data_IF_059855209057
#
_entry.id   IF_059855209057
#
_cell.length_a   1.000
_cell.length_b   1.000
_cell.length_c   1.000
_cell.angle_alpha   90.00
_cell.angle_beta   90.00
_cell.angle_gamma   90.00
#
_symmetry.space_group_name_H-M   'P 1'
#
loop_
_entity.id
_entity.type
_entity.pdbx_description
1 polymer ?
#
# COMPACT_ATOMS: atom_id res chain seq x y z
N UNK A 1 -11.12 -28.00 14.40
CA UNK A 1 -11.22 -28.93 12.91
C UNK A 1 -9.88 -28.78 12.51
N UNK A 2 -9.32 -29.83 12.00
CA UNK A 2 -7.92 -29.71 11.13
C UNK A 2 -8.48 -29.18 9.82
N UNK A 3 -8.08 -27.77 9.75
CA UNK A 3 -8.71 -26.83 8.56
C UNK A 3 -7.94 -26.59 7.44
N UNK A 4 -8.17 -26.84 6.57
CA UNK A 4 -7.96 -26.82 5.25
C UNK A 4 -6.20 -26.43 4.76
N UNK A 5 -5.95 -27.05 5.72
CA UNK A 5 -4.20 -26.70 5.74
C UNK A 5 -3.18 -27.80 5.90
N UNK A 6 -2.22 -28.21 5.20
CA UNK A 6 -1.67 -29.48 5.34
C UNK A 6 -0.76 -29.70 6.51
N UNK A 7 -0.95 -30.57 7.94
CA UNK A 7 0.24 -30.48 8.79
C UNK A 7 1.16 -31.42 9.02
N UNK A 8 1.56 -31.80 8.09
CA UNK A 8 2.18 -33.47 8.24
C UNK A 8 3.93 -32.56 8.09
N UNK A 9 4.89 -33.34 8.47
CA UNK A 9 6.09 -32.87 8.78
C UNK A 9 6.72 -32.72 7.66
N UNK A 10 6.44 -33.05 6.40
CA UNK A 10 7.39 -32.72 4.92
C UNK A 10 6.33 -31.14 4.17
N UNK A 11 5.33 -30.77 4.81
CA UNK A 11 4.25 -29.57 4.01
C UNK A 11 4.82 -28.47 4.27
N UNK A 12 6.55 -27.82 4.65
CA UNK A 12 6.83 -26.43 5.04
C UNK A 12 6.61 -25.90 3.09
N UNK A 13 7.14 -26.09 2.59
CA UNK A 13 7.16 -25.37 1.19
C UNK A 13 5.53 -25.06 0.59
N UNK A 14 4.35 -25.85 0.74
CA UNK A 14 2.82 -25.30 0.61
C UNK A 14 2.27 -24.85 1.66
N UNK A 15 3.12 -24.76 2.68
CA UNK A 15 2.73 -23.65 3.87
C UNK A 15 3.17 -22.27 3.75
N UNK A 16 4.33 -22.39 3.53
CA UNK A 16 5.29 -20.73 2.66
C UNK A 16 4.28 -20.17 1.54
N UNK A 17 3.88 -21.03 0.57
CA UNK A 17 3.71 -20.80 -0.18
C UNK A 17 2.29 -19.97 -0.63
N UNK A 18 1.23 -21.13 0.34
CA UNK A 18 0.18 -20.41 0.81
C UNK A 18 -0.63 -18.91 1.43
N UNK A 19 1.04 -18.97 2.75
CA UNK A 19 1.19 -17.42 3.49
C UNK A 19 1.18 -16.69 2.54
N UNK A 20 1.97 -16.99 1.40
CA UNK A 20 2.60 -15.85 0.15
C UNK A 20 1.59 -15.20 -0.28
N UNK A 21 0.37 -16.42 -0.73
CA UNK A 21 -1.02 -15.89 -2.13
C UNK A 21 -2.01 -15.47 -0.66
N UNK A 22 -2.28 -15.43 0.48
CA UNK A 22 -2.58 -15.36 1.31
C UNK A 22 -2.37 -13.77 2.28
N UNK A 23 -0.84 -13.20 2.14
CA UNK A 23 -0.72 -11.81 2.01
C UNK A 23 -1.22 -10.86 1.15
N UNK A 24 -1.55 -11.04 0.02
CA UNK A 24 -1.90 -10.33 -1.04
C UNK A 24 -3.39 -9.86 -0.62
N UNK A 25 -4.11 -10.45 -0.08
CA UNK A 25 -5.53 -10.01 0.60
C UNK A 25 -5.18 -8.74 1.92
N UNK A 26 -3.99 -9.31 2.28
CA UNK A 26 -3.98 -7.65 3.62
C UNK A 26 -3.67 -6.43 2.58
N UNK A 27 -3.96 -5.20 2.99
CA UNK A 27 -4.86 -3.98 2.20
C UNK A 27 -3.42 -3.23 2.82
N UNK A 28 -2.72 -3.50 4.05
CA UNK A 28 -1.68 -2.88 4.11
C UNK A 28 -0.34 -3.43 3.30
N UNK A 29 -0.27 -5.12 3.45
CA UNK A 29 0.91 -5.68 2.71
C UNK A 29 0.79 -4.76 1.22
N UNK A 30 -0.80 -4.75 0.60
CA UNK A 30 -0.90 -4.55 -0.95
C UNK A 30 -0.86 -2.89 -1.07
N UNK A 31 -0.81 -1.96 -0.28
CA UNK A 31 -0.31 -0.91 -0.15
C UNK A 31 0.94 -0.37 0.00
N UNK A 32 1.91 -1.58 0.54
CA UNK A 32 3.33 -1.08 0.79
C UNK A 32 3.84 -1.01 -0.06
N UNK A 33 3.28 -2.90 -0.76
CA UNK A 33 4.09 -3.58 -2.49
C UNK A 33 3.57 -3.58 -3.42
N UNK A 34 2.04 -2.22 -3.50
CA UNK A 34 2.66 -2.25 -4.61
C UNK A 34 2.99 -0.93 -4.94
N UNK A 35 3.11 -0.46 -6.06
CA UNK A 35 3.60 0.97 -6.86
C UNK A 35 3.07 1.84 -6.47
N UNK A 36 1.71 1.84 -6.27
CA UNK A 36 0.55 3.09 -6.39
C UNK A 36 1.31 3.94 -5.19
N UNK A 37 1.53 3.37 -4.46
CA UNK A 37 2.13 4.63 -2.98
C UNK A 37 3.42 5.67 -4.15
N UNK A 38 3.74 5.22 -5.07
CA UNK A 38 4.59 6.28 -5.27
C UNK A 38 4.31 7.15 -6.87
N UNK A 39 3.44 6.42 -7.58
CA UNK A 39 2.48 6.83 -8.58
C UNK A 39 1.11 7.49 -8.32
N UNK A 40 0.46 7.59 -7.58
CA UNK A 40 -0.68 8.16 -7.51
C UNK A 40 -0.60 8.76 -5.76
N UNK A 41 0.32 8.89 -5.04
CA UNK A 41 0.19 9.85 -4.44
C UNK A 41 1.12 11.23 -4.58
N UNK A 42 0.61 12.34 -4.27
CA UNK A 42 0.73 14.00 -4.58
C UNK A 42 2.03 13.83 -3.82
N UNK A 43 2.37 13.50 -2.50
CA UNK A 43 3.76 13.68 -2.07
C UNK A 43 4.76 12.54 -2.44
N UNK A 44 4.48 11.75 -3.29
CA UNK A 44 5.52 10.58 -3.19
C UNK A 44 6.04 9.83 -2.34
N UNK A 45 5.37 9.73 -1.68
CA UNK A 45 5.92 9.13 -0.49
C UNK A 45 6.95 10.08 0.18
N UNK A 46 6.76 11.55 0.23
CA UNK A 46 7.36 12.28 1.19
C UNK A 46 6.36 12.85 2.42
N UNK A 47 7.08 13.47 3.47
CA UNK A 47 6.17 13.96 4.97
C UNK A 47 5.53 15.34 4.38
N UNK A 48 6.70 15.95 3.33
CA UNK A 48 6.08 17.40 3.40
C UNK A 48 6.53 17.34 1.80
N UNK A 49 5.75 18.61 1.23
CA UNK A 49 5.62 19.05 0.18
C UNK A 49 5.88 20.65 0.22
N UNK A 50 6.59 21.25 -0.88
CA UNK A 50 6.28 23.04 -1.51
C UNK A 50 5.43 23.03 -2.70
N UNK A 51 4.69 23.91 -2.67
CA UNK A 51 4.08 24.08 -3.98
C UNK A 51 3.94 25.75 -3.71
N UNK A 52 3.76 25.54 -5.07
CA UNK A 52 2.91 27.58 -5.29
C UNK A 52 1.43 27.60 -5.17
N UNK A 53 0.66 28.66 -4.81
CA UNK A 53 -0.44 28.85 -4.90
C UNK A 53 -1.11 29.55 -6.15
N UNK A 54 -2.13 29.05 -6.90
CA UNK A 54 -2.81 29.04 -7.82
C UNK A 54 -3.84 30.20 -7.05
N UNK A 55 -5.04 29.49 -6.35
CA UNK A 55 -6.42 30.40 -6.02
C UNK A 55 -6.38 29.98 -4.70
N UNK A 56 -7.45 30.76 -4.51
CA UNK A 56 -8.35 30.28 -2.68
C UNK A 56 -9.78 30.33 -2.84
N UNK A 57 -9.43 28.87 -2.55
CA UNK A 57 -11.27 28.25 -2.44
C UNK A 57 -11.64 28.75 -0.89
N UNK A 58 -12.41 29.41 -0.77
CA UNK A 58 -13.35 29.73 0.28
C UNK A 58 -12.54 29.69 2.08
N UNK A 59 -12.16 31.21 1.28
CA UNK A 59 -10.97 31.23 2.65
C UNK A 59 -9.89 30.36 3.04
N UNK A 60 -9.56 29.17 2.41
CA UNK A 60 -8.75 28.24 2.24
C UNK A 60 -7.83 28.72 1.17
N UNK A 61 -6.68 28.71 1.57
CA UNK A 61 -5.44 28.75 -0.11
C UNK A 61 -5.08 27.59 -0.28
N UNK A 62 -5.44 26.65 -1.82
CA UNK A 62 -4.73 25.67 -1.74
C UNK A 62 -3.53 25.55 -3.33
N UNK A 63 -2.91 24.41 -2.07
CA UNK A 63 -1.58 25.23 -3.03
C UNK A 63 -1.58 24.02 -4.06
N UNK A 64 -1.27 24.15 -5.40
CA UNK A 64 -1.02 23.29 -6.91
C UNK A 64 0.02 22.70 -6.11
N UNK A 65 0.11 21.02 -6.38
CA UNK A 65 0.94 20.26 -5.92
C UNK A 65 1.29 19.85 -7.21
N UNK A 66 2.26 20.43 -8.05
CA UNK A 66 2.75 19.97 -9.02
C UNK A 66 4.08 18.43 -8.83
N UNK A 67 4.08 17.90 -9.12
CA UNK A 67 5.06 16.47 -8.86
C UNK A 67 6.42 16.76 -8.24
#
# INVERSE_FOLDING_TARGET
MPAGKPSGLKTARKLRDHRRTQRWSDKAYKKAHIGTRWKANPFKGASHAKGVVLEKLNNRILPFVNV
#
